data_IF_088828788348
#
_entry.id   IF_088828788348
#
_cell.length_a   1.000
_cell.length_b   1.000
_cell.length_c   1.000
_cell.angle_alpha   90.00
_cell.angle_beta   90.00
_cell.angle_gamma   90.00
#
_symmetry.space_group_name_H-M   'P 1'
#
loop_
_entity.id
_entity.type
_entity.pdbx_description
1 polymer ?
#
# COMPACT_ATOMS: atom_id res chain seq x y z
N UNK A 1 19.56 -1.03 -23.69
CA UNK A 1 19.51 -1.97 -22.92
C UNK A 1 19.79 -2.01 -21.38
N UNK A 2 19.50 -1.23 -20.84
CA UNK A 2 19.99 -0.82 -19.56
C UNK A 2 19.50 -1.82 -18.22
N UNK A 3 19.59 -3.22 -17.58
CA UNK A 3 19.20 -4.10 -16.66
C UNK A 3 19.26 -3.47 -15.68
N UNK A 4 17.94 -3.31 -15.01
CA UNK A 4 17.26 -2.33 -13.80
C UNK A 4 16.72 -3.53 -12.92
N UNK A 5 17.07 -4.48 -13.22
CA UNK A 5 16.59 -5.82 -12.50
C UNK A 5 17.57 -6.37 -11.33
N UNK A 6 18.28 -5.60 -10.39
CA UNK A 6 19.15 -5.79 -9.23
C UNK A 6 19.43 -4.69 -8.28
N UNK A 7 19.11 -3.64 -8.58
CA UNK A 7 18.84 -3.25 -7.53
C UNK A 7 17.65 -3.05 -6.60
N UNK A 8 16.66 -3.33 -6.84
CA UNK A 8 15.55 -3.06 -6.38
C UNK A 8 15.47 -4.25 -5.09
N UNK A 9 16.53 -5.45 -5.09
CA UNK A 9 16.50 -6.71 -3.73
C UNK A 9 17.81 -6.26 -3.12
N UNK A 10 18.39 -5.11 -3.34
CA UNK A 10 19.90 -5.34 -2.39
C UNK A 10 19.25 -4.07 -0.86
N UNK A 11 18.43 -3.24 -1.29
CA UNK A 11 18.14 -2.33 -0.27
C UNK A 11 17.23 -2.92 1.02
N UNK A 12 16.67 -3.77 0.84
CA UNK A 12 15.76 -4.48 2.17
C UNK A 12 16.90 -5.53 2.80
N UNK A 13 17.84 -5.83 2.11
CA UNK A 13 18.58 -6.41 2.90
C UNK A 13 19.75 -6.20 3.87
N UNK A 14 19.99 -5.08 3.64
CA UNK A 14 21.34 -3.88 4.68
C UNK A 14 20.40 -3.61 5.72
N UNK A 15 19.10 -3.38 6.15
CA UNK A 15 19.03 -3.11 7.38
C UNK A 15 19.24 -3.45 8.64
N UNK A 16 19.31 -5.36 7.88
CA UNK A 16 19.41 -6.24 8.92
C UNK A 16 20.95 -6.67 10.35
N UNK A 17 21.61 -5.92 10.10
CA UNK A 17 22.43 -6.52 10.49
C UNK A 17 22.70 -5.83 11.73
N UNK A 18 22.16 -5.33 12.73
CA UNK A 18 22.46 -4.80 13.90
C UNK A 18 21.49 -5.07 15.24
N UNK A 19 20.34 -5.88 14.93
CA UNK A 19 19.81 -6.43 15.69
C UNK A 19 19.66 -7.54 16.69
N UNK A 20 21.42 -8.04 17.53
CA UNK A 20 21.13 -9.17 18.30
C UNK A 20 22.11 -9.03 19.59
N UNK A 21 21.11 -7.85 20.57
CA UNK A 21 21.59 -7.89 21.65
C UNK A 21 19.50 -7.75 22.42
N UNK A 22 19.02 -9.11 22.43
CA UNK A 22 17.76 -9.41 23.53
C UNK A 22 18.33 -9.23 24.76
N UNK A 23 17.54 -7.88 25.33
CA UNK A 23 17.12 -8.39 27.01
C UNK A 23 16.15 -9.21 27.54
N UNK A 24 16.34 -9.66 27.84
CA UNK A 24 15.94 -11.22 29.12
C UNK A 24 14.86 -10.18 30.19
N UNK A 25 13.82 -9.57 29.50
CA UNK A 25 13.01 -8.94 30.34
C UNK A 25 11.69 -8.31 29.86
N UNK A 26 10.81 -9.55 29.69
CA UNK A 26 9.06 -8.88 29.74
C UNK A 26 8.84 -8.27 28.06
N UNK A 27 8.13 -9.12 27.42
CA UNK A 27 7.69 -9.09 26.03
C UNK A 27 8.22 -9.57 25.09
N UNK A 28 8.32 -10.88 24.59
CA UNK A 28 8.90 -11.66 23.57
C UNK A 28 8.46 -11.19 22.48
N UNK A 29 9.70 -10.22 21.95
CA UNK A 29 9.86 -10.17 20.58
C UNK A 29 9.68 -11.03 19.53
N UNK A 30 8.74 -11.46 19.13
CA UNK A 30 8.61 -12.85 17.90
C UNK A 30 8.93 -12.37 16.82
N UNK A 31 9.73 -12.42 15.98
CA UNK A 31 10.03 -12.78 14.44
C UNK A 31 9.80 -14.00 13.68
N UNK A 32 8.81 -13.80 12.46
CA UNK A 32 8.57 -14.57 11.35
C UNK A 32 9.26 -14.34 10.15
N UNK A 33 9.66 -15.56 9.65
CA UNK A 33 10.55 -15.13 8.24
C UNK A 33 10.19 -15.80 7.70
N UNK A 34 10.13 -15.87 6.20
CA UNK A 34 9.88 -16.94 4.95
C UNK A 34 10.06 -16.37 3.67
N UNK A 35 9.55 -16.85 2.40
CA UNK A 35 9.72 -16.85 1.25
C UNK A 35 8.50 -16.61 0.93
N UNK A 36 7.88 -15.98 -0.07
CA UNK A 36 6.42 -16.15 -0.94
C UNK A 36 6.65 -16.09 -2.14
N UNK A 37 5.68 -16.84 -3.46
CA UNK A 37 5.48 -16.15 -4.62
C UNK A 37 4.42 -15.61 -4.29
N UNK A 38 4.76 -13.84 -5.20
CA UNK A 38 3.71 -13.47 -5.25
C UNK A 38 3.18 -13.10 -6.88
N UNK A 39 2.30 -12.32 -7.41
CA UNK A 39 1.17 -12.03 -8.34
C UNK A 39 0.61 -10.70 -7.76
N UNK A 40 0.95 -9.67 -8.98
CA UNK A 40 0.01 -8.23 -8.96
C UNK A 40 -0.45 -8.23 -10.26
N UNK A 41 -1.12 -7.62 -10.20
CA UNK A 41 -1.94 -6.71 -11.63
C UNK A 41 -2.42 -5.10 -11.47
N UNK A 42 -1.70 -4.40 -11.90
CA UNK A 42 -1.96 -2.98 -11.69
C UNK A 42 -2.13 -1.94 -12.86
N UNK A 43 -2.75 -1.27 -12.85
CA UNK A 43 -2.68 -0.15 -13.78
C UNK A 43 -1.56 0.65 -13.78
N UNK A 44 -1.17 1.13 -14.35
CA UNK A 44 0.34 1.87 -14.58
C UNK A 44 0.29 3.58 -13.34
N UNK A 45 -0.81 3.91 -13.69
CA UNK A 45 -1.60 4.85 -12.40
C UNK A 45 -2.91 4.94 -12.55
N UNK A 46 -3.68 5.76 -11.67
CA UNK A 46 -5.01 5.44 -11.82
C UNK A 46 -5.33 6.57 -12.90
N UNK A 47 -6.08 5.69 -13.52
CA UNK A 47 -6.73 6.84 -14.80
C UNK A 47 -6.14 5.87 -16.29
N UNK A 48 -5.38 5.48 -15.84
CA UNK A 48 -4.49 4.41 -17.65
C UNK A 48 -5.21 3.13 -17.64
N UNK A 49 -5.87 3.16 -18.95
CA UNK A 49 -6.29 2.28 -19.30
C UNK A 49 -5.04 0.90 -19.72
N UNK A 50 -3.42 1.28 -19.26
CA UNK A 50 -2.49 0.00 -19.75
C UNK A 50 -2.14 -0.19 -17.80
N UNK A 51 -1.78 -1.41 -18.28
CA UNK A 51 -1.48 -2.50 -16.83
C UNK A 51 -0.33 -3.05 -17.49
N UNK A 52 0.22 -3.35 -15.78
CA UNK A 52 1.55 -4.20 -15.80
C UNK A 52 1.13 -5.49 -14.75
N UNK A 53 1.48 -6.93 -15.28
CA UNK A 53 1.89 -7.70 -14.60
C UNK A 53 3.01 -8.20 -14.10
N UNK A 54 3.06 -8.24 -12.56
CA UNK A 54 3.94 -8.36 -11.59
C UNK A 54 4.30 -10.14 -11.19
N UNK A 55 5.23 -11.19 -11.35
CA UNK A 55 4.93 -12.42 -10.33
C UNK A 55 6.87 -12.27 -10.00
N UNK A 56 6.54 -12.26 -8.65
CA UNK A 56 8.41 -12.56 -8.06
C UNK A 56 8.01 -13.29 -6.85
N UNK A 57 9.61 -13.46 -6.15
CA UNK A 57 9.59 -13.77 -4.93
C UNK A 57 9.54 -12.62 -4.06
N UNK A 58 8.72 -12.75 -3.14
CA UNK A 58 8.64 -11.74 -2.02
C UNK A 58 8.96 -12.18 -0.24
N UNK A 59 9.65 -11.78 -0.03
CA UNK A 59 9.86 -11.83 1.31
C UNK A 59 8.66 -11.84 2.41
N UNK A 60 9.05 -12.60 3.04
CA UNK A 60 7.85 -12.86 4.25
C UNK A 60 8.37 -12.50 5.53
N UNK A 61 7.73 -11.65 6.15
CA UNK A 61 8.32 -10.75 7.23
C UNK A 61 7.21 -10.74 8.25
N UNK A 62 7.07 -11.16 9.91
CA UNK A 62 6.03 -10.29 10.50
C UNK A 62 7.22 -10.46 11.75
N UNK A 63 6.82 -9.12 12.26
CA UNK A 63 7.66 -8.82 13.92
C UNK A 63 6.17 -8.17 14.95
N UNK A 64 6.19 -8.45 15.92
CA UNK A 64 5.25 -8.38 16.94
C UNK A 64 6.40 -7.32 17.86
N UNK A 65 6.50 -6.31 18.36
CA UNK A 65 6.72 -5.30 19.53
C UNK A 65 5.80 -4.70 20.25
N UNK A 66 6.25 -3.93 20.95
CA UNK A 66 5.51 -3.19 22.11
C UNK A 66 4.93 -1.83 21.34
N UNK A 67 6.07 -1.22 20.50
CA UNK A 67 5.38 -0.34 19.49
C UNK A 67 6.01 -0.02 18.15
N UNK A 68 6.53 -1.14 17.57
CA UNK A 68 6.56 -1.31 16.34
C UNK A 68 6.32 -2.86 16.12
N UNK A 69 5.14 -2.72 14.84
CA UNK A 69 4.32 -4.28 14.28
C UNK A 69 4.63 -4.17 12.87
N UNK A 70 5.38 -5.12 12.13
CA UNK A 70 5.58 -5.54 10.91
C UNK A 70 4.65 -6.48 10.74
N UNK A 71 3.39 -6.89 9.48
CA UNK A 71 3.09 -7.28 8.88
C UNK A 71 2.60 -7.41 7.96
N UNK A 72 0.83 -7.99 7.61
CA UNK A 72 0.54 -7.47 6.13
C UNK A 72 -0.03 -5.97 5.67
N UNK A 73 0.04 -5.56 6.75
CA UNK A 73 -0.36 -4.07 6.83
C UNK A 73 0.46 -3.04 6.58
N UNK A 74 1.76 -3.69 6.50
CA UNK A 74 3.18 -2.93 6.40
C UNK A 74 3.65 -3.14 7.70
N UNK A 75 4.89 -2.43 7.92
CA UNK A 75 5.75 -1.77 9.29
C UNK A 75 4.57 -0.62 9.08
N UNK A 76 4.50 -0.32 10.78
CA UNK A 76 3.78 0.38 11.75
C UNK A 76 4.12 0.55 13.05
N UNK A 77 4.96 2.00 13.45
CA UNK A 77 5.04 2.52 14.57
C UNK A 77 3.86 2.85 15.32
N UNK A 78 3.74 2.76 16.26
CA UNK A 78 2.52 3.18 17.17
C UNK A 78 3.39 4.30 18.48
N UNK A 79 2.44 5.80 17.92
CA UNK A 79 2.97 7.00 18.90
C UNK A 79 2.03 6.34 20.28
N UNK A 80 0.53 5.67 19.81
CA UNK A 80 -0.69 5.77 20.75
C UNK A 80 -1.54 4.50 20.61
N UNK A 81 -1.37 3.54 21.11
CA UNK A 81 -1.86 2.02 20.90
C UNK A 81 -2.71 1.48 22.05
N UNK A 82 -3.99 2.35 21.97
CA UNK A 82 -5.06 2.03 22.44
C UNK A 82 -6.38 1.58 22.43
N UNK A 83 -7.31 0.96 23.02
CA UNK A 83 -8.03 -0.18 22.78
C UNK A 83 -8.94 0.00 22.02
N UNK A 84 -9.25 2.08 22.22
CA UNK A 84 -10.22 2.82 21.01
C UNK A 84 -9.61 3.72 20.23
N UNK A 85 -9.10 3.86 20.06
CA UNK A 85 -8.03 4.76 19.74
C UNK A 85 -6.50 4.57 19.50
N UNK A 86 -5.61 4.33 18.02
CA UNK A 86 -4.70 4.32 17.86
C UNK A 86 -4.03 5.35 16.61
N UNK A 87 -2.59 5.75 17.02
CA UNK A 87 -2.02 6.59 16.44
C UNK A 87 -0.83 6.17 15.95
N UNK A 88 -0.55 5.84 14.43
CA UNK A 88 0.37 4.85 13.94
C UNK A 88 1.32 6.08 12.90
N UNK A 89 2.52 5.58 12.82
CA UNK A 89 3.20 5.83 10.96
C UNK A 89 2.38 4.70 10.08
N UNK A 90 1.81 5.20 9.02
CA UNK A 90 1.54 4.18 7.89
C UNK A 90 2.67 4.85 6.37
N UNK A 91 2.18 3.80 6.02
CA UNK A 91 3.22 3.83 4.49
C UNK A 91 2.59 3.23 3.97
N UNK A 92 2.84 3.95 2.13
CA UNK A 92 2.18 3.06 0.95
C UNK A 92 3.57 3.36 -0.44
N UNK A 93 2.87 2.25 -1.27
CA UNK A 93 4.07 2.25 -2.05
C UNK A 93 3.86 2.49 -3.61
N UNK A 94 4.37 3.31 -4.80
CA UNK A 94 3.37 3.02 -5.85
C UNK A 94 4.76 2.54 -7.03
N UNK A 95 4.91 2.05 -7.68
CA UNK A 95 5.47 1.23 -8.60
C UNK A 95 5.92 1.96 -9.60
N UNK A 96 7.21 2.37 -9.93
CA UNK A 96 7.65 3.21 -11.37
C UNK A 96 6.77 2.46 -12.21
N UNK A 97 6.61 3.58 -13.25
CA UNK A 97 6.26 3.24 -14.87
C UNK A 97 7.26 3.85 -15.66
N UNK A 98 7.71 3.00 -16.62
CA UNK A 98 8.11 3.28 -18.12
C UNK A 98 7.23 4.14 -18.92
N UNK A 99 7.42 5.54 -19.12
CA UNK A 99 6.60 6.27 -19.96
C UNK A 99 6.52 6.00 -21.35
N UNK A 100 7.45 5.45 -21.74
CA UNK A 100 7.45 5.14 -23.18
C UNK A 100 6.58 4.06 -23.15
N UNK A 101 6.12 3.21 -22.24
CA UNK A 101 5.32 2.00 -22.34
C UNK A 101 4.14 2.20 -21.65
N UNK A 102 3.60 3.59 -22.44
CA UNK A 102 2.18 4.20 -21.65
C UNK A 102 1.79 5.10 -23.00
N UNK A 103 1.00 4.53 -23.55
CA UNK A 103 0.87 5.54 -24.68
C UNK A 103 0.12 7.15 -24.81
N UNK A 104 -0.80 7.05 -23.49
CA UNK A 104 -0.87 8.65 -22.76
C UNK A 104 0.07 9.01 -22.86
N UNK A 105 1.07 8.97 -22.09
CA UNK A 105 2.38 9.43 -21.64
C UNK A 105 3.57 9.62 -22.38
N UNK A 106 3.71 8.46 -23.78
CA UNK A 106 4.66 8.43 -24.50
C UNK A 106 5.60 9.93 -24.79
N UNK A 107 6.76 9.84 -24.97
CA UNK A 107 7.50 11.16 -24.36
C UNK A 107 7.52 11.95 -23.34
N UNK A 108 6.81 12.02 -22.34
CA UNK A 108 6.93 11.84 -21.34
C UNK A 108 8.09 12.06 -20.20
N UNK A 109 8.25 12.18 -19.06
CA UNK A 109 9.77 11.82 -18.38
C UNK A 109 8.37 10.54 -17.37
N UNK A 110 9.27 9.42 -17.18
CA UNK A 110 8.92 8.15 -16.54
C UNK A 110 8.51 8.56 -15.13
N UNK A 111 7.28 8.09 -14.70
CA UNK A 111 6.95 7.89 -13.01
C UNK A 111 8.23 7.08 -12.16
N UNK A 112 8.49 7.78 -11.25
CA UNK A 112 9.54 6.87 -10.29
C UNK A 112 8.69 6.26 -9.52
N UNK A 113 9.22 5.33 -8.64
CA UNK A 113 8.74 4.96 -7.65
C UNK A 113 8.60 5.68 -6.59
N UNK A 114 7.20 5.83 -5.45
CA UNK A 114 6.74 6.88 -4.66
C UNK A 114 6.98 6.02 -3.25
N UNK A 115 6.87 6.63 -2.45
CA UNK A 115 6.74 6.13 -1.28
C UNK A 115 5.87 7.18 -0.37
N UNK A 116 4.22 7.00 -0.32
CA UNK A 116 3.83 7.56 0.89
C UNK A 116 3.90 6.88 2.36
N UNK A 117 4.16 8.37 3.15
CA UNK A 117 4.62 8.01 4.38
C UNK A 117 3.85 8.61 4.99
N UNK A 118 3.41 8.86 6.58
CA UNK A 118 2.79 9.91 7.44
C UNK A 118 1.82 9.05 8.62
N UNK A 119 1.27 9.98 9.20
CA UNK A 119 0.17 9.38 10.63
C UNK A 119 -0.58 9.28 9.90
N UNK A 120 -1.19 7.85 11.61
CA UNK A 120 -2.42 7.23 10.84
C UNK A 120 -3.20 7.83 12.03
N UNK A 121 -4.70 8.27 12.08
CA UNK A 121 -5.34 8.26 13.53
C UNK A 121 -6.02 6.85 12.62
N UNK A 122 -6.79 5.90 13.94
CA UNK A 122 -8.09 4.75 13.69
C UNK A 122 -8.37 4.71 14.98
N UNK A 123 -9.66 4.83 14.70
CA UNK A 123 -11.04 4.58 15.60
C UNK A 123 -11.40 3.64 15.89
N UNK A 124 -11.08 2.65 16.57
CA UNK A 124 -12.29 1.31 16.72
C UNK A 124 -13.60 1.66 17.43
N UNK A 125 -14.94 1.84 16.08
CA UNK A 125 -15.72 2.13 16.14
C UNK A 125 -16.60 1.02 17.25
N UNK A 126 -17.11 -0.16 17.04
CA UNK A 126 -17.68 -1.33 17.27
C UNK A 126 -16.84 -2.53 17.14
N UNK A 127 -17.13 -3.50 18.03
CA UNK A 127 -16.97 -4.76 17.72
C UNK A 127 -18.54 -5.90 18.03
N UNK A 128 -18.15 -6.91 17.71
CA UNK A 128 -19.48 -7.94 17.88
C UNK A 128 -19.15 -8.45 18.98
N UNK A 129 -20.12 -9.09 20.19
CA UNK A 129 -19.87 -9.85 21.02
C UNK A 129 -18.78 -11.07 20.81
N UNK A 130 -18.80 -11.40 19.99
CA UNK A 130 -18.42 -12.81 19.86
C UNK A 130 -16.68 -12.56 19.07
N UNK A 131 -16.58 -11.28 19.28
CA UNK A 131 -15.14 -10.42 18.90
C UNK A 131 -14.37 -10.54 17.48
N UNK A 132 -15.66 -11.53 16.22
CA UNK A 132 -15.35 -11.75 15.01
C UNK A 132 -15.62 -10.47 13.92
N UNK A 133 -16.85 -9.78 14.52
CA UNK A 133 -16.48 -8.67 13.10
C UNK A 133 -16.14 -7.72 14.23
N UNK A 134 -15.03 -6.62 13.49
CA UNK A 134 -14.65 -5.19 13.92
C UNK A 134 -15.19 -4.09 13.13
N UNK A 135 -15.42 -3.13 13.12
CA UNK A 135 -15.50 -1.40 12.49
C UNK A 135 -14.69 -0.80 12.81
N UNK A 136 -13.84 -0.19 12.21
CA UNK A 136 -13.07 0.53 12.16
C UNK A 136 -12.95 1.72 11.19
N UNK A 137 -12.68 2.93 11.55
CA UNK A 137 -12.11 4.21 10.66
C UNK A 137 -10.47 4.51 10.85
N UNK A 138 -10.15 4.83 9.55
CA UNK A 138 -9.15 5.13 9.43
C UNK A 138 -9.01 6.83 8.60
N UNK A 139 -7.62 7.61 9.03
CA UNK A 139 -7.55 8.54 8.42
C UNK A 139 -6.13 8.76 8.42
N UNK A 140 -5.61 8.51 7.31
CA UNK A 140 -4.10 8.29 6.98
C UNK A 140 -4.14 9.70 6.02
N UNK A 141 -2.96 11.02 6.68
CA UNK A 141 -2.30 11.44 5.77
C UNK A 141 -0.91 11.53 5.39
N UNK A 142 -0.57 11.53 4.12
CA UNK A 142 1.06 11.24 3.94
C UNK A 142 1.37 12.23 3.05
N UNK A 143 3.16 12.10 2.95
CA UNK A 143 4.12 12.70 2.05
C UNK A 143 4.17 11.55 1.30
N UNK A 144 4.06 12.43 0.09
CA UNK A 144 4.81 11.51 -1.31
C UNK A 144 6.20 11.97 -1.30
N UNK A 145 7.28 10.60 -1.33
CA UNK A 145 8.52 11.19 -1.56
C UNK A 145 9.07 10.14 -2.75
N UNK A 146 9.26 11.15 -3.86
CA UNK A 146 10.13 10.37 -4.85
C UNK A 146 11.20 9.64 -4.59
N UNK A 147 11.37 8.10 -5.16
CA UNK A 147 12.84 7.45 -4.39
C UNK A 147 13.52 7.42 -5.26
N UNK A 148 13.62 8.30 -6.71
CA UNK A 148 14.72 8.81 -7.17
C UNK A 148 16.07 9.68 -6.71
N UNK A 149 15.17 10.96 -6.22
CA UNK A 149 16.12 11.66 -5.86
C UNK A 149 15.66 12.71 -4.20
N UNK A 150 14.85 12.07 -3.81
CA UNK A 150 14.12 12.11 -2.51
C UNK A 150 13.28 13.57 -2.52
N UNK A 151 12.85 13.56 -3.66
CA UNK A 151 12.03 14.82 -3.97
C UNK A 151 10.28 14.58 -3.22
N UNK A 152 9.71 15.64 -2.86
CA UNK A 152 8.31 16.04 -2.26
C UNK A 152 7.64 15.93 -3.19
N UNK A 153 6.80 15.16 -3.58
CA UNK A 153 5.48 15.30 -4.44
C UNK A 153 4.13 15.47 -3.79
N UNK A 154 4.20 15.76 -2.83
CA UNK A 154 2.73 16.40 -2.35
C UNK A 154 2.42 15.63 -1.40
N UNK A 155 1.04 15.95 -0.95
CA UNK A 155 0.37 14.75 -0.04
C UNK A 155 -1.09 14.42 -0.48
N UNK A 156 -1.22 13.34 0.32
CA UNK A 156 -2.72 12.57 0.18
C UNK A 156 -2.92 12.03 1.46
N UNK A 157 -4.24 12.14 1.03
CA UNK A 157 -5.56 12.11 2.51
C UNK A 157 -6.77 10.90 2.05
N UNK A 158 -6.73 9.73 2.75
CA UNK A 158 -7.36 8.29 2.27
C UNK A 158 -8.06 8.10 3.22
N UNK A 159 -9.08 8.86 3.99
CA UNK A 159 -9.76 8.61 4.93
C UNK A 159 -10.52 7.29 4.82
N UNK A 160 -11.03 6.39 5.36
CA UNK A 160 -11.62 4.30 4.90
C UNK A 160 -12.45 4.20 6.45
N UNK A 161 -13.80 3.64 6.06
CA UNK A 161 -14.30 2.81 6.91
C UNK A 161 -13.89 1.52 6.52
N UNK A 162 -13.65 0.40 7.70
CA UNK A 162 -13.07 -0.67 7.33
C UNK A 162 -14.32 -1.43 8.34
N UNK A 163 -14.73 -2.64 7.55
CA UNK A 163 -15.50 -3.91 8.46
C UNK A 163 -14.73 -5.10 7.91
N UNK A 164 -13.79 -5.35 9.09
CA UNK A 164 -12.90 -7.17 9.14
C UNK A 164 -14.03 -8.14 10.15
N UNK A 165 -13.28 -9.04 9.40
CA UNK A 165 -13.96 -10.24 9.86
C UNK A 165 -13.17 -11.49 9.80
N UNK A 166 -13.34 -12.12 11.38
CA UNK A 166 -12.34 -13.17 11.73
C UNK A 166 -13.11 -14.37 11.28
N UNK A 167 -12.19 -15.67 11.45
CA UNK A 167 -12.85 -16.46 10.87
C UNK A 167 -11.49 -17.39 10.46
N UNK A 168 -11.52 -18.85 9.91
CA UNK A 168 -10.84 -19.55 9.98
C UNK A 168 -9.71 -18.60 8.58
N UNK A 169 -10.55 -17.42 8.15
CA UNK A 169 -9.77 -16.76 7.36
C UNK A 169 -10.00 -15.04 7.88
N UNK A 170 -8.80 -13.87 7.91
CA UNK A 170 -9.47 -13.07 8.11
C UNK A 170 -9.85 -12.19 6.84
N UNK A 171 -10.42 -11.38 6.85
CA UNK A 171 -11.04 -10.96 5.67
C UNK A 171 -11.62 -9.32 5.90
N UNK A 172 -11.18 -8.24 5.25
CA UNK A 172 -11.07 -6.72 5.68
C UNK A 172 -12.06 -5.61 4.63
N UNK A 173 -13.07 -5.27 4.69
CA UNK A 173 -13.68 -4.74 3.22
C UNK A 173 -13.38 -3.21 3.59
N UNK A 174 -12.84 -2.52 2.75
CA UNK A 174 -12.34 -1.32 3.41
C UNK A 174 -13.25 -0.26 2.31
N UNK A 175 -13.89 0.68 2.24
CA UNK A 175 -14.15 1.62 1.74
C UNK A 175 -13.97 3.33 1.74
N UNK A 176 -13.75 4.44 0.87
CA UNK A 176 -13.32 5.50 1.40
C UNK A 176 -12.58 6.43 0.58
N UNK A 177 -13.06 7.94 0.63
CA UNK A 177 -12.72 8.86 -0.64
C UNK A 177 -10.90 8.95 -0.41
N UNK A 178 -10.84 10.16 -1.14
CA UNK A 178 -9.33 10.26 -1.70
C UNK A 178 -9.14 11.75 -1.92
N UNK A 179 -8.20 12.51 -1.33
CA UNK A 179 -7.88 14.06 -1.19
C UNK A 179 -6.38 14.02 -1.74
N UNK A 180 -5.59 14.74 -2.86
CA UNK A 180 -4.75 15.11 -2.93
C UNK A 180 -4.37 16.63 -2.74
N UNK A 181 -3.14 16.78 -2.59
CA UNK A 181 -2.19 18.36 -3.06
C UNK A 181 -2.08 18.56 -4.58
N UNK A 182 -2.22 19.86 -5.28
CA UNK A 182 -1.86 19.99 -6.41
C UNK A 182 -0.03 19.44 -6.69
N UNK A 183 0.48 19.53 -6.19
CA UNK A 183 1.66 18.80 -6.84
C UNK A 183 1.77 17.62 -6.30
N UNK A 184 0.78 16.36 -5.71
CA UNK A 184 0.60 14.89 -6.33
C UNK A 184 -0.21 14.80 -7.32
N UNK A 185 -1.35 15.44 -7.55
CA UNK A 185 -1.88 15.56 -9.03
C UNK A 185 -1.05 15.70 -9.30
N UNK A 186 -0.14 16.97 -10.46
CA UNK A 186 0.66 17.33 -11.23
C UNK A 186 1.84 16.30 -11.33
N UNK A 187 2.18 15.64 -10.81
CA UNK A 187 3.36 14.60 -10.80
C UNK A 187 2.39 13.07 -11.54
N UNK A 188 1.14 12.91 -11.22
CA UNK A 188 0.56 12.08 -12.34
C UNK A 188 -0.66 12.93 -13.61
N UNK A 189 -0.71 13.93 -13.55
CA UNK A 189 -1.90 13.74 -14.46
C UNK A 189 -1.69 15.34 -14.92
N UNK A 190 -0.83 16.34 -14.53
CA UNK A 190 0.00 17.31 -15.50
C UNK A 190 0.16 17.01 -16.93
N UNK A 191 0.11 18.05 -18.12
CA UNK A 191 0.58 18.42 -19.03
C UNK A 191 1.27 19.10 -19.62
N UNK A 192 2.84 19.62 -19.13
CA UNK A 192 3.30 20.95 -19.72
C UNK A 192 3.36 21.35 -20.92
N UNK A 193 3.44 22.36 -21.62
CA UNK A 193 3.30 22.82 -22.68
C UNK A 193 4.61 21.76 -23.89
N UNK A 194 5.73 21.47 -22.98
CA UNK A 194 6.81 20.86 -24.30
C UNK A 194 6.30 19.59 -24.55
N UNK A 195 4.98 18.63 -23.90
CA UNK A 195 5.16 17.28 -23.68
C UNK A 195 3.26 17.49 -24.69
N UNK A 196 2.92 18.59 -25.20
CA UNK A 196 1.71 19.05 -25.83
C UNK A 196 1.72 18.05 -27.12
N UNK A 197 1.07 17.47 -27.22
CA UNK A 197 0.59 16.74 -29.20
C UNK A 197 -0.65 17.20 -29.47
N UNK A 198 -0.90 16.30 -30.56
CA UNK A 198 -2.26 16.59 -31.28
C UNK A 198 -3.63 15.90 -30.33
N UNK A 199 -3.35 14.49 -29.77
CA UNK A 199 -4.05 14.09 -28.94
C UNK A 199 -3.97 13.99 -27.27
N UNK A 200 -2.85 15.10 -26.98
CA UNK A 200 -2.73 15.30 -25.70
C UNK A 200 -2.69 16.90 -25.37
N UNK A 201 -3.82 17.44 -25.27
CA UNK A 201 -3.48 18.94 -25.00
C UNK A 201 -2.93 19.48 -23.64
N UNK A 202 -2.22 20.46 -23.65
CA UNK A 202 -1.92 21.09 -22.06
C UNK A 202 -2.91 20.87 -21.24
N UNK A 203 -2.55 20.32 -19.88
CA UNK A 203 -3.63 20.41 -18.54
C UNK A 203 -3.04 20.77 -17.31
N UNK A 204 -3.27 21.29 -16.73
CA UNK A 204 -2.69 22.29 -15.26
C UNK A 204 -3.83 21.05 -14.39
N UNK A 205 -3.24 20.53 -13.48
CA UNK A 205 -3.75 19.55 -12.72
C UNK A 205 -4.05 20.52 -11.63
N UNK A 206 -5.02 20.07 -10.90
CA UNK A 206 -5.80 20.72 -9.04
C UNK A 206 -5.61 19.87 -7.92
N UNK A 207 -5.58 20.59 -6.77
CA UNK A 207 -5.39 19.99 -5.72
C UNK A 207 -7.11 19.33 -5.57
N UNK A 208 -7.31 18.76 -4.78
CA UNK A 208 -8.72 18.51 -3.95
C UNK A 208 -9.15 16.59 -4.32
N UNK A 209 -10.54 17.01 -4.22
CA UNK A 209 -10.99 15.31 -4.38
C UNK A 209 -10.27 14.22 -5.72
N UNK A 210 -9.53 12.99 -4.96
CA UNK A 210 -8.86 12.31 -6.14
C UNK A 210 -9.72 11.02 -6.02
N UNK A 211 -11.12 11.26 -5.99
CA UNK A 211 -11.47 9.69 -6.16
C UNK A 211 -12.24 9.03 -4.95
N UNK A 212 -12.60 7.68 -5.43
CA UNK A 212 -12.95 7.29 -4.48
C UNK A 212 -12.42 5.67 -4.39
N UNK A 213 -11.97 4.88 -3.59
CA UNK A 213 -11.84 3.44 -3.09
C UNK A 213 -12.57 2.32 -2.28
N UNK A 214 -12.44 1.14 -3.28
CA UNK A 214 -12.81 -0.08 -2.30
C UNK A 214 -12.07 -0.56 -2.07
N UNK A 215 -11.37 -1.79 -1.13
CA UNK A 215 -10.43 -2.65 -1.18
C UNK A 215 -11.32 -3.55 -0.38
N UNK A 216 -10.42 -4.73 -0.97
CA UNK A 216 -10.75 -6.01 -0.30
C UNK A 216 -9.43 -6.95 0.00
N UNK A 217 -9.61 -7.30 1.23
CA UNK A 217 -7.88 -8.00 1.74
C UNK A 217 -8.56 -10.04 2.30
N UNK A 218 -8.28 -10.46 1.96
CA UNK A 218 -8.22 -11.46 2.42
C UNK A 218 -6.92 -12.39 3.26
N UNK A 219 -6.89 -12.75 4.09
CA UNK A 219 -5.59 -13.75 4.33
C UNK A 219 -5.78 -15.19 5.24
N UNK A 220 -5.19 -15.49 5.26
CA UNK A 220 -5.16 -17.23 5.83
C UNK A 220 -4.13 -17.93 6.29
N UNK A 221 -3.74 -17.87 7.18
CA UNK A 221 -2.45 -19.25 7.54
C UNK A 221 -3.29 -20.96 7.73
N UNK A 222 -2.49 -21.38 6.62
CA UNK A 222 -3.24 -22.53 6.24
C UNK A 222 -2.43 -23.88 7.21
N UNK A 223 -1.25 -23.64 7.76
CA UNK A 223 -0.52 -24.38 8.57
C UNK A 223 0.56 -22.94 9.36
N UNK A 224 1.05 -24.12 10.12
CA UNK A 224 2.53 -23.49 11.26
C UNK A 224 3.16 -23.25 9.98
N UNK A 225 3.34 -23.50 8.81
CA UNK A 225 4.57 -23.01 7.98
C UNK A 225 4.03 -22.70 6.52
N UNK A 226 2.49 -22.43 6.35
CA UNK A 226 1.94 -21.83 5.29
C UNK A 226 0.75 -21.03 5.54
N UNK A 227 1.20 -19.68 4.86
CA UNK A 227 0.40 -18.53 4.62
C UNK A 227 0.31 -18.16 3.36
N UNK A 228 -1.30 -17.21 3.05
CA UNK A 228 -1.14 -17.05 2.28
C UNK A 228 -2.13 -15.82 2.31
N UNK A 229 -2.18 -14.70 1.54
CA UNK A 229 -2.70 -13.67 1.35
C UNK A 229 -3.46 -12.99 -0.12
N UNK A 230 -4.11 -12.06 -0.13
CA UNK A 230 -4.64 -11.18 -1.01
C UNK A 230 -5.37 -10.24 -1.22
N UNK A 231 -5.26 -9.30 -2.28
CA UNK A 231 -6.33 -7.96 -1.92
C UNK A 231 -7.15 -7.91 -3.79
N UNK A 232 -8.06 -7.35 -3.34
CA UNK A 232 -8.43 -6.89 -4.66
C UNK A 232 -8.85 -5.19 -4.44
N UNK A 233 -8.71 -4.15 -5.21
CA UNK A 233 -9.07 -2.85 -5.07
C UNK A 233 -9.71 -2.38 -5.99
N UNK A 234 -10.84 -1.63 -6.19
CA UNK A 234 -11.47 -0.88 -7.36
C UNK A 234 -11.56 0.64 -6.53
N UNK A 235 -10.84 1.20 -7.73
CA UNK A 235 -10.68 2.77 -7.67
C UNK A 235 -11.02 3.46 -8.90
N UNK A 236 -12.63 4.66 -8.31
CA UNK A 236 -12.94 5.20 -9.57
C UNK A 236 -12.77 6.83 -9.06
N UNK A 237 -12.28 7.63 -9.83
CA UNK A 237 -11.86 8.92 -10.22
C UNK A 237 -13.19 9.49 -10.89
N UNK A 238 -14.02 8.85 -10.99
CA UNK A 238 -15.27 10.21 -11.31
C UNK A 238 -15.56 11.38 -10.44
N UNK A 239 -15.45 12.23 -10.96
CA UNK A 239 -15.53 13.86 -10.13
C UNK A 239 -14.22 13.72 -9.31
N UNK A 240 -13.32 12.92 -9.99
CA UNK A 240 -12.14 13.56 -9.10
C UNK A 240 -11.34 14.92 -10.08
N UNK A 241 -10.50 16.16 -9.44
CA UNK A 241 -10.04 17.30 -10.04
C UNK A 241 -9.49 17.51 -11.73
N UNK A 242 -8.71 16.01 -11.18
CA UNK A 242 -8.09 15.54 -12.60
C UNK A 242 -8.66 14.71 -13.54
N UNK A 243 -9.93 14.87 -13.67
CA UNK A 243 -10.75 13.46 -14.48
C UNK A 243 -10.87 13.33 -15.49
N UNK A 244 -10.22 15.15 -16.05
CA UNK A 244 -10.23 15.40 -17.11
C UNK A 244 -8.84 16.10 -18.05
N UNK A 245 -8.13 15.45 -17.32
CA UNK A 245 -6.94 15.31 -17.86
C UNK A 245 -6.81 14.40 -18.85
N UNK A 246 -6.31 14.73 -20.36
CA UNK A 246 -5.95 14.35 -21.63
C UNK A 246 -5.03 12.37 -20.81
N UNK A 247 -4.27 12.52 -19.89
CA UNK A 247 -3.58 10.96 -19.55
C UNK A 247 -4.45 10.23 -18.41
N UNK A 248 -5.79 10.76 -18.32
CA UNK A 248 -6.90 10.09 -17.91
C UNK A 248 -7.77 9.31 -19.22
N UNK A 249 -7.24 7.67 -19.38
CA UNK A 249 -8.18 7.04 -20.46
C UNK A 249 -9.40 6.21 -19.69
N UNK A 250 -9.75 6.06 -18.50
CA UNK A 250 -10.83 5.54 -17.74
C UNK A 250 -10.53 6.03 -16.48
N UNK A 251 -12.08 6.00 -16.10
CA UNK A 251 -12.60 6.48 -14.46
C UNK A 251 -12.42 5.50 -13.46
N UNK A 252 -12.78 4.32 -14.08
CA UNK A 252 -12.51 3.27 -12.88
C UNK A 252 -11.28 2.42 -13.02
N UNK A 253 -10.36 1.59 -12.48
CA UNK A 253 -9.66 1.28 -12.28
C UNK A 253 -9.60 -0.31 -11.29
N UNK A 254 -9.42 -1.71 -11.93
CA UNK A 254 -9.45 -2.86 -10.76
C UNK A 254 -7.99 -3.19 -10.48
N UNK A 255 -7.38 -3.09 -9.45
CA UNK A 255 -5.75 -4.04 -9.25
C UNK A 255 -6.65 -5.28 -8.21
N UNK A 256 -5.58 -5.85 -8.17
CA UNK A 256 -5.62 -7.32 -7.45
C UNK A 256 -4.04 -7.97 -7.33
N UNK A 257 -3.85 -8.33 -6.22
CA UNK A 257 -2.89 -9.26 -5.82
C UNK A 257 -2.92 -10.55 -4.68
N UNK A 258 -1.81 -11.75 -5.09
CA UNK A 258 -1.73 -12.15 -4.46
C UNK A 258 -0.27 -13.28 -3.78
N UNK A 259 -0.39 -13.84 -3.26
CA UNK A 259 0.81 -13.97 -2.49
C UNK A 259 0.45 -15.31 -1.55
N UNK A 260 1.37 -16.60 -1.74
CA UNK A 260 1.62 -17.47 -0.88
C UNK A 260 2.94 -17.80 -0.55
N UNK A 261 3.06 -18.21 0.50
CA UNK A 261 4.29 -17.91 1.66
C UNK A 261 5.12 -19.02 2.21
N UNK A 262 5.53 -19.41 2.29
CA UNK A 262 6.67 -20.42 3.48
C UNK A 262 7.25 -19.79 4.66
N UNK A 263 6.75 -19.94 5.70
CA UNK A 263 7.73 -19.66 7.03
C UNK A 263 8.43 -20.34 7.80
N UNK A 264 9.83 -19.88 7.81
CA UNK A 264 10.70 -21.10 8.10
C UNK A 264 10.68 -21.32 9.56
N UNK A 265 10.79 -19.87 10.32
CA UNK A 265 10.49 -20.38 12.02
C UNK A 265 9.16 -19.58 12.55
N UNK A 266 8.01 -20.26 12.56
CA UNK A 266 7.02 -20.09 12.93
C UNK A 266 6.92 -19.95 14.49
N UNK A 267 5.90 -18.67 15.03
CA UNK A 267 5.72 -18.21 16.36
C UNK A 267 4.66 -19.04 16.67
N UNK A 268 4.31 -20.18 17.65
CA UNK A 268 3.06 -20.57 17.87
C UNK A 268 1.83 -19.38 18.51
N UNK A 269 1.97 -18.47 19.10
CA UNK A 269 0.79 -17.50 19.05
C UNK A 269 0.26 -16.96 18.48
N UNK A 270 1.11 -16.73 16.77
CA UNK A 270 0.70 -16.15 15.54
C UNK A 270 -0.19 -17.34 14.69
N UNK A 271 -0.37 -18.31 14.93
CA UNK A 271 -1.07 -19.28 14.59
C UNK A 271 -2.72 -20.01 15.31
N UNK A 272 -2.37 -20.05 16.74
CA UNK A 272 -2.91 -20.03 17.52
C UNK A 272 -4.56 -19.20 18.37
N UNK A 273 -3.62 -18.30 18.04
CA UNK A 273 -4.90 -16.82 18.34
C UNK A 273 -4.82 -16.02 17.13
N UNK A 274 -6.18 -15.96 15.83
CA UNK A 274 -6.17 -15.09 15.17
C UNK A 274 -6.17 -13.89 15.47
N UNK A 275 -7.40 -13.90 16.64
CA UNK A 275 -8.10 -12.24 16.65
C UNK A 275 -6.63 -11.86 17.79
N UNK A 276 -5.33 -12.05 18.51
CA UNK A 276 -4.53 -11.21 18.56
C UNK A 276 -4.30 -10.23 17.59
N UNK A 277 -3.87 -9.42 17.69
CA UNK A 277 -3.88 -7.61 16.97
C UNK A 277 -2.56 -6.87 17.75
#
# INVERSE_FOLDING_TARGET
MRTLNSCLLIVIFTIFSTASQADEGSNKTQWEFGVGLGALSLPHYRGSDQREEYFAPIPYVRFRGDKLKVDREGGRYFFIDGESFKLDISAAFALPVDSDKNTARQGMPDLDAILEVGPRAQWYLWESQDRRLRLRAGAPARLAVNLSDAGNEGWVFTPYLQLRYYSNMETAISIGPMWASEKYHDYYYQVDSQYVTGSRPAYDAKSGYSGFRLTVTNSHRISKHYWWGGFARYDSISGATFENSPLVKQKNAFMAGFVISYIFNPVKEYYTDPYEE
#
